data_IF_341105984880
#
_entry.id   IF_341105984880
#
_cell.length_a   1.000
_cell.length_b   1.000
_cell.length_c   1.000
_cell.angle_alpha   90.00
_cell.angle_beta   90.00
_cell.angle_gamma   90.00
#
_symmetry.space_group_name_H-M   'P 1'
#
loop_
_entity.id
_entity.type
_entity.pdbx_description
1 polymer ?
#
# COMPACT_ATOMS: atom_id res chain seq x y z
N UNK A 1 7.77 1.36 -17.73
CA UNK A 1 6.80 1.82 -16.17
C UNK A 1 6.20 0.35 -15.84
N UNK A 2 6.03 -0.32 -14.87
CA UNK A 2 5.26 -1.07 -14.20
C UNK A 2 4.15 -0.76 -13.24
N UNK A 3 3.20 -1.14 -13.99
CA UNK A 3 1.69 -0.68 -13.17
C UNK A 3 2.08 -2.42 -12.14
N UNK A 4 1.35 -2.37 -10.71
CA UNK A 4 0.82 -2.96 -10.52
C UNK A 4 -0.38 -2.36 -9.66
N UNK A 5 -1.93 -3.23 -9.47
CA UNK A 5 -2.50 -2.91 -8.87
C UNK A 5 -2.41 -3.65 -7.03
N UNK A 6 -2.46 -2.70 -6.26
CA UNK A 6 -2.37 -2.83 -4.76
C UNK A 6 -3.66 -3.36 -4.02
N UNK A 7 -4.14 -4.71 -3.64
CA UNK A 7 -4.74 -5.53 -2.80
C UNK A 7 -5.09 -4.80 -1.37
N UNK A 8 -5.94 -4.21 -1.07
CA UNK A 8 -6.43 -3.39 0.19
C UNK A 8 -7.06 -4.89 1.43
N UNK A 9 -6.29 -4.98 2.17
CA UNK A 9 -6.33 -5.37 3.37
C UNK A 9 -6.58 -4.80 4.47
N UNK A 10 -7.71 -4.17 5.16
CA UNK A 10 -8.52 -3.60 6.40
C UNK A 10 -8.01 -4.30 7.35
N UNK A 11 -7.20 -3.41 8.10
CA UNK A 11 -6.88 -4.07 9.64
C UNK A 11 -7.25 -3.01 10.65
N UNK A 12 -8.16 -3.16 10.85
CA UNK A 12 -8.64 -2.82 12.49
C UNK A 12 -8.42 -4.11 13.52
N UNK A 13 -6.88 -3.04 14.14
CA UNK A 13 -6.24 -4.01 15.81
C UNK A 13 -6.09 -2.87 16.26
N UNK A 14 -7.10 -2.32 17.03
CA UNK A 14 -6.82 -1.34 18.36
C UNK A 14 -6.61 -3.07 19.29
N UNK A 15 -5.12 -2.50 19.51
CA UNK A 15 -4.29 -3.28 20.91
C UNK A 15 -5.25 -2.58 21.95
N UNK A 16 -6.13 -3.15 22.70
CA UNK A 16 -6.71 -2.79 24.50
C UNK A 16 -5.61 -3.84 25.07
N UNK A 17 -4.70 -3.00 25.58
CA UNK A 17 -4.29 -3.78 26.99
C UNK A 17 -5.76 -3.32 27.81
N UNK A 18 -6.37 -4.45 28.25
CA UNK A 18 -7.26 -3.91 29.85
C UNK A 18 -6.77 -5.55 30.75
N UNK A 19 -5.85 -5.11 31.29
CA UNK A 19 -5.70 -5.87 32.84
C UNK A 19 -6.99 -6.71 33.17
N UNK A 20 -6.22 -7.85 34.03
CA UNK A 20 -7.70 -8.85 34.51
C UNK A 20 -8.13 -8.37 35.82
N UNK A 21 -9.09 -8.31 35.67
CA UNK A 21 -9.85 -8.19 36.95
C UNK A 21 -11.25 -9.18 36.89
N UNK A 22 -11.21 -9.81 38.19
CA UNK A 22 -12.63 -10.33 38.52
C UNK A 22 -12.86 -12.00 37.77
N UNK A 23 -13.16 -12.62 38.71
CA UNK A 23 -13.67 -13.92 39.05
C UNK A 23 -15.02 -14.39 38.01
N UNK A 24 -15.20 -15.18 37.03
CA UNK A 24 -16.34 -15.74 37.52
C UNK A 24 -16.06 -17.53 36.70
N UNK A 25 -17.02 -18.34 37.31
CA UNK A 25 -16.94 -19.46 37.00
C UNK A 25 -17.80 -19.65 35.50
N UNK A 26 -17.72 -21.26 34.84
CA UNK A 26 -19.03 -22.17 34.31
C UNK A 26 -18.87 -22.21 33.07
N UNK A 27 -18.42 -23.31 32.53
CA UNK A 27 -18.69 -24.13 31.74
C UNK A 27 -19.44 -24.10 30.59
N UNK A 28 -18.03 -23.47 29.48
CA UNK A 28 -18.71 -24.59 28.23
C UNK A 28 -17.55 -25.07 27.07
N UNK A 29 -17.71 -26.33 27.07
CA UNK A 29 -16.34 -27.04 26.27
C UNK A 29 -16.34 -26.47 24.69
N UNK A 30 -15.64 -25.03 24.58
CA UNK A 30 -15.42 -24.79 23.10
C UNK A 30 -14.62 -24.97 22.76
N UNK A 31 -14.17 -26.26 21.93
CA UNK A 31 -13.17 -26.69 21.30
C UNK A 31 -12.99 -25.29 20.32
N UNK A 32 -12.03 -24.33 20.83
CA UNK A 32 -11.05 -23.37 19.29
C UNK A 32 -10.27 -24.45 18.80
N UNK A 33 -11.15 -24.99 18.12
CA UNK A 33 -10.23 -25.79 16.49
C UNK A 33 -9.78 -24.78 15.39
N UNK A 34 -8.40 -24.50 16.10
CA UNK A 34 -7.59 -24.03 15.49
C UNK A 34 -7.36 -24.21 13.98
N UNK A 35 -8.03 -23.93 12.68
CA UNK A 35 -8.40 -24.30 11.26
C UNK A 35 -6.94 -23.34 11.12
N UNK A 36 -6.07 -24.37 11.31
CA UNK A 36 -4.45 -23.88 10.25
C UNK A 36 -5.06 -23.78 8.75
N UNK A 37 -4.68 -22.51 8.41
CA UNK A 37 -5.03 -22.53 6.68
C UNK A 37 -4.37 -23.24 6.09
N UNK A 38 -4.92 -24.45 5.09
CA UNK A 38 -4.40 -25.66 5.04
C UNK A 38 -3.55 -25.67 3.80
N UNK A 39 -3.33 -24.46 3.34
CA UNK A 39 -2.41 -24.17 2.41
C UNK A 39 -1.44 -22.61 2.63
N UNK A 40 -0.44 -22.59 3.61
CA UNK A 40 0.16 -21.62 3.22
C UNK A 40 0.97 -21.63 1.88
N UNK A 41 0.68 -21.04 0.96
CA UNK A 41 1.25 -20.84 -0.36
C UNK A 41 2.67 -19.92 0.14
N UNK A 42 3.52 -20.85 0.33
CA UNK A 42 5.10 -20.27 0.63
C UNK A 42 5.48 -19.80 -0.63
N UNK A 43 6.89 -19.09 -0.71
CA UNK A 43 7.76 -18.80 -2.26
C UNK A 43 7.30 -20.15 -2.45
N UNK A 44 6.85 -20.01 -4.18
CA UNK A 44 7.35 -21.44 -5.18
C UNK A 44 8.01 -21.57 -5.33
N UNK A 45 8.61 -23.26 -5.01
CA UNK A 45 9.77 -24.00 -4.82
C UNK A 45 9.90 -24.29 -6.10
N UNK A 46 9.24 -24.60 -7.04
CA UNK A 46 10.01 -24.72 -8.54
C UNK A 46 9.80 -23.97 -9.55
N UNK A 47 10.22 -23.74 -10.37
CA UNK A 47 10.52 -23.36 -11.83
C UNK A 47 9.26 -23.20 -12.46
N UNK A 48 8.32 -24.45 -12.74
CA UNK A 48 7.32 -24.25 -13.65
C UNK A 48 6.12 -23.56 -13.01
N UNK A 49 5.79 -23.74 -11.33
CA UNK A 49 4.94 -23.26 -10.86
C UNK A 49 4.94 -21.88 -10.84
N UNK A 50 6.27 -21.21 -10.72
CA UNK A 50 6.24 -19.58 -10.79
C UNK A 50 6.08 -18.95 -12.28
N UNK A 51 6.09 -19.84 -13.10
CA UNK A 51 6.03 -19.46 -14.38
C UNK A 51 4.64 -19.47 -14.79
N UNK A 52 4.24 -20.70 -14.04
CA UNK A 52 2.44 -20.78 -14.53
C UNK A 52 1.59 -19.52 -13.50
N UNK A 53 2.31 -19.03 -12.55
CA UNK A 53 1.46 -18.16 -11.97
C UNK A 53 2.14 -16.39 -12.55
N UNK A 54 3.00 -16.21 -13.22
CA UNK A 54 3.37 -14.99 -14.31
C UNK A 54 2.49 -15.56 -15.41
N UNK A 55 2.38 -16.32 -15.97
CA UNK A 55 1.80 -16.06 -17.18
C UNK A 55 -0.18 -16.05 -16.64
N UNK A 56 -0.37 -16.80 -15.40
CA UNK A 56 -1.99 -16.26 -14.91
C UNK A 56 -2.11 -14.71 -15.04
N UNK A 57 -0.94 -14.11 -14.16
CA UNK A 57 -0.80 -12.69 -14.00
C UNK A 57 -1.12 -11.67 -15.29
N UNK A 58 -0.10 -12.45 -16.45
CA UNK A 58 -0.09 -12.01 -17.38
C UNK A 58 -1.39 -11.56 -18.33
N UNK A 59 -2.11 -13.20 -18.19
CA UNK A 59 -3.56 -12.88 -18.96
C UNK A 59 -4.66 -12.27 -18.36
N UNK A 60 -4.98 -11.97 -16.82
CA UNK A 60 -5.65 -11.21 -16.06
C UNK A 60 -5.43 -9.59 -16.38
N UNK A 61 -4.19 -9.36 -16.66
CA UNK A 61 -3.51 -7.90 -17.45
C UNK A 61 -4.06 -7.83 -18.58
N UNK A 62 -3.95 -8.71 -19.39
CA UNK A 62 -4.48 -8.63 -20.89
C UNK A 62 -5.96 -8.34 -20.36
N UNK A 63 -6.63 -9.46 -20.09
CA UNK A 63 -8.45 -9.21 -19.52
C UNK A 63 -9.00 -7.64 -19.56
N UNK A 64 -7.80 -7.30 -18.47
CA UNK A 64 -8.18 -5.78 -18.03
C UNK A 64 -7.73 -4.67 -18.58
N UNK A 65 -7.48 -4.84 -20.42
CA UNK A 65 -7.16 -3.48 -20.95
C UNK A 65 -8.76 -3.10 -22.00
N UNK A 66 -9.85 -3.72 -21.79
CA UNK A 66 -11.18 -2.81 -22.15
C UNK A 66 -10.74 -1.39 -21.54
N UNK A 67 -10.96 -0.77 -22.71
CA UNK A 67 -10.29 1.03 -22.14
C UNK A 67 -11.90 1.38 -21.25
N UNK A 68 -13.08 0.67 -21.15
CA UNK A 68 -14.07 1.46 -20.27
C UNK A 68 -13.65 0.78 -18.57
N UNK A 69 -13.02 -0.59 -18.44
CA UNK A 69 -12.79 -0.71 -16.81
C UNK A 69 -11.30 -0.28 -17.27
N UNK A 70 -10.59 -0.03 -17.90
CA UNK A 70 -9.31 0.31 -17.29
C UNK A 70 -8.94 1.85 -16.07
N UNK A 71 -9.45 1.70 -15.76
CA UNK A 71 -9.53 3.13 -14.66
C UNK A 71 -10.62 2.97 -13.54
N UNK A 72 -11.43 1.55 -13.49
CA UNK A 72 -11.77 1.26 -12.25
C UNK A 72 -10.71 0.74 -11.02
N UNK A 73 -11.60 1.39 -10.17
CA UNK A 73 -10.96 0.81 -8.77
C UNK A 73 -9.85 1.38 -8.25
N UNK A 74 -9.31 1.38 -7.22
CA UNK A 74 -7.97 2.28 -6.65
C UNK A 74 -6.88 1.32 -7.32
N UNK A 75 -5.66 2.56 -7.39
CA UNK A 75 -4.67 2.83 -7.85
C UNK A 75 -3.67 3.41 -7.00
N UNK A 76 -1.70 2.56 -7.24
CA UNK A 76 -1.27 2.48 -6.14
C UNK A 76 -0.51 3.45 -7.06
N UNK A 77 0.29 4.72 -7.01
CA UNK A 77 1.16 5.45 -7.59
C UNK A 77 2.30 5.16 -6.76
N UNK A 78 3.43 4.75 -7.28
CA UNK A 78 4.86 4.15 -6.52
C UNK A 78 6.17 5.08 -7.32
N UNK A 79 7.26 5.22 -6.21
CA UNK A 79 8.70 5.77 -7.05
C UNK A 79 8.15 7.74 -7.11
N UNK A 80 7.54 7.93 -6.80
CA UNK A 80 7.01 9.47 -6.59
C UNK A 80 8.32 9.94 -5.82
N UNK A 81 9.02 10.87 -6.08
CA UNK A 81 10.02 11.48 -5.54
C UNK A 81 9.54 12.73 -5.38
N UNK A 82 9.50 13.74 -4.12
CA UNK A 82 9.45 14.33 -3.59
C UNK A 82 11.13 15.33 -3.01
N UNK A 83 10.93 17.01 -3.69
CA UNK A 83 12.17 17.29 -3.36
C UNK A 83 12.19 17.71 -1.53
N UNK A 84 13.66 17.47 -1.24
CA UNK A 84 13.83 16.97 0.31
C UNK A 84 13.44 18.44 1.13
N UNK A 85 13.33 20.00 0.38
CA UNK A 85 13.23 20.78 1.17
C UNK A 85 11.83 21.66 1.54
N UNK A 86 10.85 20.55 0.23
CA UNK A 86 9.55 20.16 0.39
C UNK A 86 8.51 19.51 1.05
N UNK A 87 9.60 18.58 1.22
CA UNK A 87 9.06 17.37 2.23
C UNK A 87 8.57 17.57 3.44
N UNK A 88 7.57 17.67 4.41
CA UNK A 88 7.32 17.99 5.59
C UNK A 88 7.89 16.50 6.06
N UNK A 89 8.81 15.69 6.09
CA UNK A 89 9.27 14.62 6.95
C UNK A 89 8.70 13.16 7.07
N UNK A 90 9.46 12.29 7.62
CA UNK A 90 9.05 10.59 7.37
C UNK A 90 7.09 10.65 8.10
N UNK A 91 7.16 11.31 9.27
CA UNK A 91 6.26 10.78 10.19
C UNK A 91 4.65 11.94 9.64
N UNK A 92 4.61 11.73 8.13
CA UNK A 92 3.56 12.94 7.55
C UNK A 92 3.11 12.33 6.69
N UNK A 93 1.79 12.06 6.94
CA UNK A 93 1.14 10.82 6.18
C UNK A 93 0.34 10.97 5.83
N UNK A 94 -0.43 12.43 5.36
CA UNK A 94 -1.06 13.51 4.49
C UNK A 94 -0.54 13.19 2.94
N UNK A 95 -1.67 14.33 2.50
CA UNK A 95 -0.90 14.59 1.32
C UNK A 95 -0.20 15.56 1.21
N UNK A 96 0.75 15.95 1.09
CA UNK A 96 1.50 17.86 0.94
C UNK A 96 1.15 18.08 -0.02
N UNK A 97 1.52 18.93 -0.10
CA UNK A 97 1.19 20.27 -1.72
C UNK A 97 2.68 19.26 -2.84
N UNK A 98 3.68 19.33 -2.12
CA UNK A 98 4.77 19.24 -2.81
C UNK A 98 4.50 17.44 -3.72
N UNK A 99 4.14 16.36 -2.73
CA UNK A 99 3.68 15.20 -3.50
C UNK A 99 2.32 15.00 -4.41
N UNK A 100 1.38 16.65 -3.79
CA UNK A 100 0.29 16.66 -5.42
C UNK A 100 0.88 17.18 -6.21
N UNK A 101 2.00 18.15 -6.81
CA UNK A 101 2.54 18.47 -7.61
C UNK A 101 3.35 17.47 -8.53
N UNK A 102 3.87 16.89 -7.93
CA UNK A 102 4.31 15.35 -8.57
C UNK A 102 3.75 14.49 -8.69
N UNK A 103 2.37 13.79 -8.03
CA UNK A 103 0.79 13.45 -8.71
C UNK A 103 0.61 14.03 -10.30
N UNK A 104 0.22 15.41 -10.17
CA UNK A 104 -0.06 16.08 -11.02
C UNK A 104 0.43 16.15 -12.67
N UNK A 105 2.15 16.47 -12.22
CA UNK A 105 2.99 15.90 -13.08
C UNK A 105 2.82 14.39 -13.70
N UNK A 106 3.15 13.13 -12.98
CA UNK A 106 2.59 12.19 -13.38
C UNK A 106 1.23 12.27 -14.39
N UNK A 107 0.48 12.34 -13.49
CA UNK A 107 -1.21 12.22 -14.30
C UNK A 107 -1.25 13.38 -15.69
N UNK A 108 -0.25 14.09 -16.26
CA UNK A 108 -0.33 15.67 -17.28
C UNK A 108 -1.48 16.07 -16.67
N UNK A 109 -1.28 16.72 -15.46
CA UNK A 109 -2.99 17.79 -14.80
C UNK A 109 -2.11 18.68 -14.74
N UNK A 110 -3.08 19.69 -15.45
CA UNK A 110 -2.46 21.57 -15.47
C UNK A 110 -2.15 21.82 -14.79
N UNK A 111 -3.02 22.03 -13.36
CA UNK A 111 -2.62 22.45 -11.84
C UNK A 111 -2.47 21.66 -10.72
N UNK A 112 -1.18 21.72 -10.21
CA UNK A 112 -1.67 20.60 -8.78
C UNK A 112 -2.92 20.95 -7.60
N UNK A 113 -3.03 22.59 -7.89
CA UNK A 113 -4.17 23.16 -6.64
C UNK A 113 -5.22 22.52 -7.08
N UNK A 114 -5.56 22.31 -8.54
CA UNK A 114 -6.90 22.02 -8.80
C UNK A 114 -7.36 20.31 -8.60
N UNK A 115 -6.24 19.64 -8.02
CA UNK A 115 -6.53 18.20 -7.56
C UNK A 115 -7.14 18.10 -5.90
N UNK A 116 -8.11 17.40 -6.12
CA UNK A 116 -8.87 17.14 -4.65
C UNK A 116 -7.40 16.21 -3.87
N UNK A 117 -7.80 16.51 -2.67
CA UNK A 117 -6.95 15.38 -1.89
C UNK A 117 -7.63 14.63 -1.09
N UNK A 118 -9.01 15.02 -1.04
CA UNK A 118 -9.55 13.21 -0.53
C UNK A 118 -9.34 12.47 -1.54
N UNK A 119 -9.04 11.80 -2.64
CA UNK A 119 -8.91 10.78 -3.56
C UNK A 119 -7.21 9.96 -3.00
N UNK A 120 -6.51 10.42 -2.74
CA UNK A 120 -5.41 10.27 -1.98
C UNK A 120 -4.73 9.95 -0.92
N UNK A 121 -4.31 8.94 -0.97
CA UNK A 121 -3.57 8.61 0.70
C UNK A 121 -2.39 7.65 0.53
N UNK A 122 -1.32 8.61 1.22
CA UNK A 122 0.11 7.68 1.22
C UNK A 122 -0.22 6.72 2.26
N UNK A 123 0.35 5.48 1.15
CA UNK A 123 -0.22 4.18 2.03
C UNK A 123 1.93 4.00 2.77
N UNK A 124 2.82 4.13 1.89
CA UNK A 124 3.80 4.05 2.10
C UNK A 124 4.85 5.69 1.68
N UNK A 125 5.88 6.07 2.72
CA UNK A 125 6.97 7.15 2.45
C UNK A 125 7.81 6.07 2.85
N UNK A 126 9.08 7.04 1.98
CA UNK A 126 10.64 6.58 2.47
C UNK A 126 11.32 7.73 1.81
N UNK A 127 12.32 7.95 2.94
CA UNK A 127 13.33 8.41 2.52
C UNK A 127 14.78 7.83 2.41
N UNK A 128 15.39 8.26 1.34
CA UNK A 128 16.85 8.17 0.77
C UNK A 128 17.65 8.45 1.62
N UNK A 129 18.48 8.13 2.96
CA UNK A 129 19.40 8.86 3.69
C UNK A 129 20.73 9.06 2.60
N UNK A 130 20.89 8.54 1.54
CA UNK A 130 21.89 8.78 0.84
C UNK A 130 21.86 10.08 -0.64
N UNK A 131 20.98 10.49 -0.52
CA UNK A 131 20.66 11.36 -1.41
C UNK A 131 20.65 12.38 -0.86
N UNK A 132 22.02 13.27 -0.91
CA UNK A 132 22.69 14.49 -0.17
C UNK A 132 21.54 15.41 0.18
N UNK A 133 20.96 15.80 1.27
CA UNK A 133 20.80 16.88 1.72
C UNK A 133 21.58 17.92 1.53
N UNK A 134 21.94 19.16 0.57
CA UNK A 134 22.70 20.03 0.96
C UNK A 134 22.66 20.81 1.98
N UNK A 135 22.35 20.30 3.30
CA UNK A 135 22.38 21.55 4.09
C UNK A 135 23.89 22.38 4.89
N UNK A 136 24.03 23.40 4.76
CA UNK A 136 24.62 24.63 4.77
C UNK A 136 25.25 23.34 6.62
N UNK A 137 26.57 23.28 6.64
CA UNK A 137 27.28 23.08 7.62
C UNK A 137 27.69 23.75 8.16
N UNK A 138 27.04 24.50 9.41
CA UNK A 138 27.91 25.62 10.17
C UNK A 138 29.29 24.95 10.55
#
# INVERSE_FOLDING_TARGET
MLLLPSSSSKLHTAFWFSTPSHRNTQTHRNRNIIKCATKRTGKQRYPSEKKKLKSKHKDLLSTSNDDKTKFKGTWRLCNLAVPLNQDPGKDFLEVSDALLQVIAELLKFPVASMLPREPFSVVRKSFDARKVCNFPRN
#
